data_IF_146327316090
#
_entry.id   IF_146327316090
#
_cell.length_a   1.000
_cell.length_b   1.000
_cell.length_c   1.000
_cell.angle_alpha   90.00
_cell.angle_beta   90.00
_cell.angle_gamma   90.00
#
_symmetry.space_group_name_H-M   'P 1'
#
loop_
_entity.id
_entity.type
_entity.pdbx_description
1 polymer ?
#
# COMPACT_ATOMS: atom_id res chain seq x y z
N UNK A 1 0.24 28.98 38.82
CA UNK A 1 -0.49 29.43 37.48
C UNK A 1 0.44 28.56 36.19
N UNK A 2 -0.29 27.15 36.21
CA UNK A 2 0.37 26.51 35.08
C UNK A 2 -0.93 26.89 33.97
N UNK A 3 0.32 27.40 32.58
CA UNK A 3 -1.12 27.86 31.46
C UNK A 3 -1.54 25.80 30.99
N UNK A 4 -2.76 25.63 31.13
CA UNK A 4 -3.08 24.70 30.21
C UNK A 4 -3.37 24.67 28.65
N UNK A 5 -1.97 24.14 27.91
CA UNK A 5 -2.12 23.69 26.99
C UNK A 5 -3.59 22.39 26.62
N UNK A 6 -4.77 23.45 25.55
CA UNK A 6 -5.37 21.88 25.45
C UNK A 6 -4.72 21.39 24.56
N UNK A 7 -4.74 19.93 24.67
CA UNK A 7 -4.94 19.05 24.11
C UNK A 7 -5.94 18.23 23.50
N UNK A 8 -6.55 18.82 22.24
CA UNK A 8 -7.21 18.69 21.10
C UNK A 8 -7.02 16.91 20.60
N UNK A 9 -6.96 16.24 21.41
CA UNK A 9 -6.44 14.51 20.33
C UNK A 9 -7.63 14.67 19.85
N UNK A 10 -7.67 14.71 18.50
CA UNK A 10 -8.35 14.31 17.17
C UNK A 10 -7.64 12.82 17.16
N UNK A 11 -8.92 12.23 17.20
CA UNK A 11 -9.19 10.42 16.72
C UNK A 11 -7.47 9.83 16.67
N UNK A 12 -7.98 8.38 18.00
CA UNK A 12 -7.52 7.53 17.59
C UNK A 12 -7.34 6.61 16.47
N UNK A 13 -6.40 6.31 15.51
CA UNK A 13 -6.49 5.94 13.99
C UNK A 13 -6.56 4.24 14.55
N UNK A 14 -7.71 3.85 14.38
CA UNK A 14 -8.14 2.75 14.08
C UNK A 14 -7.70 1.62 13.81
N UNK A 15 -6.73 2.40 12.70
CA UNK A 15 -5.74 1.48 11.37
C UNK A 15 -4.67 2.12 11.17
N UNK A 16 -3.60 1.04 11.19
CA UNK A 16 -2.13 1.71 10.27
C UNK A 16 -2.02 0.60 9.49
N UNK A 17 -0.98 1.09 8.16
CA UNK A 17 -0.77 0.41 7.03
C UNK A 17 0.41 0.52 7.36
N UNK A 18 1.36 -0.70 6.94
CA UNK A 18 2.39 -1.00 6.78
C UNK A 18 2.84 -1.17 5.22
N UNK A 19 3.81 -0.31 4.67
CA UNK A 19 4.26 -0.25 2.81
C UNK A 19 5.54 -0.72 3.00
N UNK A 20 5.59 -1.88 2.02
CA UNK A 20 7.03 -2.15 1.55
C UNK A 20 7.13 -1.53 0.16
N UNK A 21 8.87 -1.34 -0.55
CA UNK A 21 8.70 -0.71 -1.60
C UNK A 21 9.77 -1.52 -2.33
N UNK A 22 9.76 -1.98 -3.38
CA UNK A 22 10.67 -1.89 -4.44
C UNK A 22 12.06 -1.14 -4.69
N UNK A 23 13.18 -1.31 -5.44
CA UNK A 23 14.35 -0.84 -5.52
C UNK A 23 14.29 0.36 -6.60
N UNK A 24 13.30 0.46 -7.27
CA UNK A 24 12.68 1.44 -7.85
C UNK A 24 11.15 2.61 -7.30
N UNK A 25 11.58 1.81 -5.84
CA UNK A 25 10.58 3.22 -4.88
C UNK A 25 8.56 2.87 -5.41
N UNK A 26 8.67 1.55 -6.26
CA UNK A 26 7.37 1.51 -5.91
C UNK A 26 6.90 0.43 -5.01
N UNK A 27 5.23 0.44 -4.85
CA UNK A 27 4.81 -0.29 -3.54
C UNK A 27 5.12 -1.67 -4.01
N UNK A 28 5.50 -2.70 -3.48
CA UNK A 28 5.72 -4.18 -3.72
C UNK A 28 4.08 -4.95 -2.84
N UNK A 29 4.50 -4.10 -1.48
CA UNK A 29 3.75 -5.13 -0.28
C UNK A 29 2.76 -4.27 0.44
N UNK A 30 1.67 -4.23 0.70
CA UNK A 30 0.94 -3.43 1.76
C UNK A 30 0.20 -4.14 2.69
N UNK A 31 0.00 -3.77 4.14
CA UNK A 31 -0.60 -4.89 5.14
C UNK A 31 -1.64 -3.56 5.89
N UNK A 32 -2.67 -4.31 6.34
CA UNK A 32 -3.36 -2.93 6.98
C UNK A 32 -3.36 -3.77 8.58
N UNK A 33 -3.59 -2.94 9.31
CA UNK A 33 -3.82 -3.75 10.59
C UNK A 33 -4.67 -3.02 11.32
N UNK A 34 -5.24 -3.53 12.23
CA UNK A 34 -6.28 -2.74 13.39
C UNK A 34 -5.48 -2.20 14.74
N UNK A 35 -5.50 -0.77 15.17
CA UNK A 35 -4.81 -0.58 15.91
C UNK A 35 -4.12 -1.24 16.98
N UNK A 36 -5.03 -2.86 17.87
CA UNK A 36 -4.67 -3.42 18.42
C UNK A 36 -3.82 -4.85 17.45
N UNK A 37 -3.28 -4.49 16.62
CA UNK A 37 -2.17 -5.28 15.92
C UNK A 37 -2.99 -6.53 15.04
N UNK A 38 -4.42 -6.48 15.42
CA UNK A 38 -5.03 -7.68 14.38
C UNK A 38 -4.72 -7.08 12.76
N UNK A 39 -4.23 -7.90 11.88
CA UNK A 39 -4.09 -8.33 10.42
C UNK A 39 -5.71 -8.17 10.18
N UNK A 40 -6.08 -7.21 9.17
CA UNK A 40 -7.21 -7.14 7.68
C UNK A 40 -6.86 -7.66 6.88
N UNK A 41 -5.59 -7.19 5.96
CA UNK A 41 -5.55 -7.91 4.49
C UNK A 41 -3.98 -7.70 4.73
N UNK A 42 -3.40 -8.35 3.60
CA UNK A 42 -2.46 -7.95 3.27
C UNK A 42 -2.29 -8.32 1.41
N UNK A 43 -1.74 -7.68 0.46
CA UNK A 43 -1.58 -7.07 -1.16
C UNK A 43 -0.24 -7.38 -1.38
N UNK A 44 0.30 -7.80 -2.30
CA UNK A 44 1.29 -8.16 -2.81
C UNK A 44 1.01 -7.26 -4.40
N UNK A 45 2.09 -6.79 -5.07
CA UNK A 45 1.73 -5.94 -6.14
C UNK A 45 2.87 -6.43 -6.92
N UNK A 46 2.41 -6.69 -8.40
CA UNK A 46 3.59 -6.96 -9.22
C UNK A 46 3.87 -6.51 -10.23
N UNK A 47 4.63 -5.28 -10.47
CA UNK A 47 5.07 -4.83 -11.77
C UNK A 47 5.35 -5.52 -13.29
N UNK A 48 4.68 -6.01 -14.35
CA UNK A 48 4.90 -6.59 -15.24
C UNK A 48 5.41 -6.11 -16.39
N UNK A 49 5.17 -4.55 -16.59
CA UNK A 49 5.45 -4.13 -18.05
C UNK A 49 5.83 -2.81 -17.44
N UNK A 50 6.99 -2.15 -18.08
CA UNK A 50 7.41 -0.79 -17.92
C UNK A 50 7.53 0.02 -19.65
N UNK A 51 7.76 1.19 -19.28
CA UNK A 51 7.80 2.27 -20.49
C UNK A 51 9.66 2.10 -20.62
N UNK A 52 9.71 2.89 -21.95
CA UNK A 52 11.24 3.22 -22.12
C UNK A 52 11.89 4.35 -21.03
N UNK A 53 11.08 4.67 -19.97
CA UNK A 53 11.96 5.59 -19.49
C UNK A 53 11.60 5.04 -17.98
N UNK A 54 10.93 3.60 -17.43
CA UNK A 54 11.13 3.14 -16.45
C UNK A 54 9.77 3.11 -15.58
N UNK A 55 8.49 3.64 -15.74
CA UNK A 55 7.65 4.22 -16.02
C UNK A 55 6.84 2.80 -15.49
N UNK A 56 5.98 2.19 -14.93
CA UNK A 56 5.25 0.83 -14.59
C UNK A 56 4.01 0.95 -15.67
N UNK A 57 3.73 0.47 -16.63
CA UNK A 57 2.61 0.65 -17.39
C UNK A 57 1.39 -0.22 -16.74
N UNK A 58 2.12 -1.38 -16.64
CA UNK A 58 1.24 -2.98 -15.67
C UNK A 58 1.45 -3.23 -14.47
N UNK A 59 0.23 -3.55 -13.89
CA UNK A 59 0.38 -4.15 -12.79
C UNK A 59 -0.74 -5.45 -12.08
N UNK A 60 -0.31 -6.16 -11.41
CA UNK A 60 -0.83 -6.93 -10.72
C UNK A 60 -0.97 -7.16 -9.17
N UNK A 61 -2.24 -7.21 -8.62
CA UNK A 61 -2.48 -7.25 -7.25
C UNK A 61 -3.06 -8.82 -6.60
N UNK A 62 -2.22 -9.09 -6.04
CA UNK A 62 -2.77 -10.56 -5.23
C UNK A 62 -3.24 -10.19 -3.63
N UNK A 63 -4.17 -10.75 -3.79
CA UNK A 63 -4.40 -10.81 -2.12
C UNK A 63 -3.80 -12.29 -1.65
N UNK A 64 -2.84 -11.63 -0.73
CA UNK A 64 -1.80 -13.15 -0.02
C UNK A 64 -2.34 -12.51 1.62
N UNK A 65 -3.69 -12.32 2.37
CA UNK A 65 -4.07 -12.52 3.33
C UNK A 65 -4.11 -14.03 4.40
N UNK A 66 -4.35 -14.88 3.05
CA UNK A 66 -4.59 -16.22 3.93
C UNK A 66 -3.46 -17.28 2.69
N UNK A 67 -3.28 -17.02 1.62
CA UNK A 67 -1.72 -17.81 0.89
C UNK A 67 -0.99 -17.07 0.37
N UNK A 68 -0.15 -17.04 0.42
CA UNK A 68 1.34 -16.40 0.09
C UNK A 68 1.17 -16.51 -1.41
N UNK A 69 0.51 -17.68 -2.01
CA UNK A 69 0.48 -17.95 -3.70
C UNK A 69 -0.45 -16.64 -4.37
N UNK A 70 -1.42 -16.34 -3.40
CA UNK A 70 -2.44 -15.19 -3.70
C UNK A 70 -3.04 -15.45 -5.35
N UNK A 71 -4.58 -15.39 -5.08
CA UNK A 71 -5.34 -14.69 -5.73
C UNK A 71 -5.01 -13.96 -7.05
N UNK A 72 -5.01 -14.00 -8.07
CA UNK A 72 -4.83 -12.45 -8.68
C UNK A 72 -6.18 -11.77 -8.68
N UNK A 73 -6.33 -10.73 -8.30
CA UNK A 73 -7.90 -9.72 -8.16
C UNK A 73 -7.59 -8.70 -9.27
N UNK A 74 -6.89 -8.45 -9.26
CA UNK A 74 -6.79 -6.54 -10.32
C UNK A 74 -5.68 -6.78 -11.16
N UNK A 75 -5.83 -6.05 -12.14
CA UNK A 75 -4.92 -6.25 -13.61
C UNK A 75 -5.17 -4.42 -13.93
N UNK A 76 -4.13 -3.69 -13.53
CA UNK A 76 -4.07 -2.13 -13.65
C UNK A 76 -3.19 -2.04 -15.01
N UNK A 77 -3.73 -1.85 -15.57
CA UNK A 77 -3.05 -0.82 -17.18
C UNK A 77 -2.75 0.75 -16.74
N UNK A 78 -1.79 1.25 -17.77
CA UNK A 78 -1.51 2.89 -17.88
C UNK A 78 -1.07 2.98 -19.02
N UNK A 79 -1.85 4.37 -19.82
CA UNK A 79 -1.25 4.74 -20.81
C UNK A 79 -0.37 6.24 -20.14
N UNK A 80 0.79 6.78 -20.88
CA UNK A 80 1.86 7.62 -20.34
C UNK A 80 2.15 8.49 -21.41
N UNK A 81 1.27 9.59 -21.09
CA UNK A 81 1.62 10.77 -22.21
C UNK A 81 2.48 11.56 -21.76
N UNK A 82 3.78 12.11 -22.45
CA UNK A 82 5.12 12.73 -22.18
C UNK A 82 4.37 14.44 -22.76
N UNK A 83 4.56 15.66 -22.07
CA UNK A 83 4.65 16.41 -22.69
C UNK A 83 6.02 17.86 -22.75
#
# INVERSE_FOLDING_TARGET
>A
DESEQNIKTNSVNEYYDINEYDNKGNRKKWSRYKSNGKLIFIYKIIYTKYDSKGNWLESVDYDITNDDSGTPLILTKREIEYY
#
